data_IF_095832166043
#
_entry.id   IF_095832166043
#
_cell.length_a   1.000
_cell.length_b   1.000
_cell.length_c   1.000
_cell.angle_alpha   90.00
_cell.angle_beta   90.00
_cell.angle_gamma   90.00
#
_symmetry.space_group_name_H-M   'P 1'
#
loop_
_entity.id
_entity.type
_entity.pdbx_description
1 polymer ?
#
# COMPACT_ATOMS: atom_id res chain seq x y z
N UNK A 1 7.23 3.13 -10.60
CA UNK A 1 5.72 2.74 -11.31
C UNK A 1 4.77 2.93 -10.48
N UNK A 2 3.77 3.80 -10.87
CA UNK A 2 2.79 4.40 -10.25
C UNK A 2 1.92 3.32 -10.56
N UNK A 3 0.98 3.15 -9.04
CA UNK A 3 0.55 1.27 -9.12
C UNK A 3 -1.14 2.71 -8.62
N UNK A 4 -2.17 2.01 -9.33
CA UNK A 4 -3.37 2.74 -8.30
C UNK A 4 -4.11 1.87 -7.55
N UNK A 5 -4.12 1.70 -6.25
CA UNK A 5 -4.65 0.85 -5.64
C UNK A 5 -6.04 1.04 -4.59
N UNK A 6 -6.71 0.35 -4.99
CA UNK A 6 -8.42 1.06 -4.42
C UNK A 6 -8.48 2.79 -4.48
N UNK A 7 -7.98 3.32 -5.63
CA UNK A 7 -7.59 4.89 -5.94
C UNK A 7 -6.52 5.24 -5.20
N UNK A 8 -6.25 4.67 -4.25
CA UNK A 8 -4.78 5.57 -3.51
C UNK A 8 -3.65 4.97 -4.55
N UNK A 9 -2.61 6.39 -5.00
CA UNK A 9 -1.86 6.27 -5.88
C UNK A 9 -0.60 5.90 -4.95
N UNK A 10 -0.20 4.78 -5.41
CA UNK A 10 1.35 4.24 -4.68
C UNK A 10 2.56 4.23 -5.66
N UNK A 11 3.36 4.81 -5.60
CA UNK A 11 4.95 4.63 -6.32
C UNK A 11 5.38 3.72 -5.46
N UNK A 12 5.71 2.56 -6.80
CA UNK A 12 6.96 1.23 -6.34
C UNK A 12 8.05 1.10 -6.80
N UNK A 13 9.70 1.39 -6.23
CA UNK A 13 10.44 1.64 -7.07
C UNK A 13 10.63 0.21 -8.11
N UNK A 14 9.99 -0.48 -8.15
CA UNK A 14 10.43 -1.30 -9.21
C UNK A 14 9.05 -2.19 -9.90
N UNK A 15 9.24 -2.72 -10.54
CA UNK A 15 7.87 -4.01 -10.51
C UNK A 15 7.69 -5.20 -9.83
N UNK A 16 6.07 -4.61 -9.41
CA UNK A 16 6.35 -5.39 -8.24
C UNK A 16 5.73 -6.68 -8.45
N UNK A 17 6.16 -8.04 -7.82
CA UNK A 17 5.43 -9.28 -7.97
C UNK A 17 4.34 -9.05 -7.17
N UNK A 18 3.32 -10.53 -7.97
CA UNK A 18 1.91 -10.64 -7.51
C UNK A 18 1.90 -10.86 -6.07
N UNK A 19 2.72 -11.33 -4.74
CA UNK A 19 2.66 -11.35 -3.81
C UNK A 19 2.57 -9.78 -3.09
N UNK A 20 3.71 -8.87 -3.85
CA UNK A 20 3.79 -7.93 -3.21
C UNK A 20 2.14 -6.88 -3.97
N UNK A 21 1.91 -6.71 -4.82
CA UNK A 21 0.74 -6.46 -5.29
C UNK A 21 -0.86 -6.70 -4.35
N UNK A 22 -0.64 -7.93 -3.97
CA UNK A 22 -1.71 -8.78 -3.08
C UNK A 22 -1.48 -7.97 -1.51
N UNK A 23 0.03 -7.44 -0.74
CA UNK A 23 0.21 -7.26 -0.20
C UNK A 23 -0.41 -5.88 0.08
N UNK A 24 0.10 -4.99 -0.83
CA UNK A 24 -0.39 -3.85 -0.82
C UNK A 24 -1.58 -3.30 -0.94
N UNK A 25 -2.86 -4.28 -1.52
CA UNK A 25 -3.99 -4.44 -1.81
C UNK A 25 -4.76 -4.59 -0.04
N UNK A 26 -3.81 -5.79 0.49
CA UNK A 26 -4.57 -5.77 2.05
C UNK A 26 -4.36 -4.55 3.02
N UNK A 27 -3.05 -3.94 2.95
CA UNK A 27 -2.58 -3.07 3.71
C UNK A 27 -3.15 -1.91 3.45
N UNK A 28 -3.75 -1.64 2.43
CA UNK A 28 -4.39 -0.15 2.17
C UNK A 28 -5.92 -0.61 2.11
N UNK A 29 -6.37 -1.68 1.89
CA UNK A 29 -7.86 -1.94 2.20
C UNK A 29 -7.71 -2.09 3.79
N UNK A 30 -7.06 -2.64 5.00
CA UNK A 30 -7.15 -2.72 6.16
C UNK A 30 -6.88 -1.34 6.78
N UNK A 31 -6.43 -0.10 6.13
CA UNK A 31 -6.06 0.88 6.64
C UNK A 31 -6.87 1.88 6.26
N UNK A 32 -8.18 2.09 5.18
CA UNK A 32 -8.99 2.71 4.91
C UNK A 32 -10.48 2.08 5.59
N UNK A 33 -10.43 0.77 6.19
CA UNK A 33 -10.84 0.21 7.10
C UNK A 33 -10.83 0.51 8.81
N UNK A 34 -10.06 0.95 8.70
CA UNK A 34 -9.30 1.24 10.25
C UNK A 34 -9.02 -0.07 11.12
N UNK A 35 -8.58 -1.07 10.39
CA UNK A 35 -8.32 -2.67 10.94
C UNK A 35 -7.35 -2.97 11.15
N UNK A 36 -6.89 -4.07 11.74
CA UNK A 36 -5.53 -4.46 11.90
C UNK A 36 -5.87 -5.87 10.34
N UNK A 37 -4.79 -5.64 10.05
CA UNK A 37 -4.63 -7.12 9.22
C UNK A 37 -3.25 -8.14 9.69
N UNK A 38 -3.47 -9.45 9.36
CA UNK A 38 -2.27 -10.02 9.64
C UNK A 38 -2.12 -10.70 7.95
N UNK A 39 -1.14 -10.48 7.81
CA UNK A 39 -0.41 -10.29 6.62
C UNK A 39 1.29 -11.94 6.56
N UNK A 40 0.62 -12.75 5.90
CA UNK A 40 1.34 -14.33 5.75
C UNK A 40 2.02 -13.88 4.34
N UNK A 41 3.22 -14.25 4.08
CA UNK A 41 4.05 -13.89 2.98
C UNK A 41 5.03 -14.78 2.84
N UNK A 42 5.33 -15.72 1.90
CA UNK A 42 6.85 -16.15 1.55
C UNK A 42 7.73 -15.70 1.85
N UNK A 43 8.89 -15.83 2.62
CA UNK A 43 10.25 -15.07 2.85
C UNK A 43 10.72 -14.60 1.78
N UNK A 44 11.88 -13.79 2.10
CA UNK A 44 12.83 -13.28 0.70
C UNK A 44 12.01 -11.77 -0.86
N UNK A 45 11.29 -11.89 -0.41
CA UNK A 45 10.06 -11.10 -1.22
C UNK A 45 9.75 -9.62 -1.12
N UNK A 46 10.53 -8.57 -0.18
CA UNK A 46 10.81 -7.50 -0.12
C UNK A 46 9.68 -6.86 0.64
N UNK A 47 8.81 -7.71 1.38
CA UNK A 47 7.68 -7.51 1.95
C UNK A 47 7.73 -6.13 2.97
N UNK A 48 8.52 -5.79 3.41
CA UNK A 48 9.16 -4.48 4.21
C UNK A 48 8.97 -2.95 3.31
N UNK A 49 9.32 -3.16 1.99
CA UNK A 49 9.20 -2.30 0.77
C UNK A 49 7.83 -2.11 0.46
N UNK A 50 6.72 -3.02 0.52
CA UNK A 50 5.36 -2.99 0.14
C UNK A 50 5.01 -2.49 1.23
N UNK A 51 4.77 -3.24 2.52
CA UNK A 51 4.49 -2.19 3.39
C UNK A 51 4.35 -0.98 3.55
N UNK A 52 6.07 -0.51 3.35
CA UNK A 52 5.92 1.14 4.03
C UNK A 52 5.65 1.63 2.55
N UNK A 53 5.51 1.16 1.25
CA UNK A 53 5.20 1.64 0.24
C UNK A 53 3.84 2.25 0.12
N UNK A 54 3.12 1.00 0.51
CA UNK A 54 1.43 1.10 0.73
C UNK A 54 1.18 2.35 1.97
N UNK A 55 1.31 1.48 3.62
CA UNK A 55 1.50 3.09 4.78
C UNK A 55 1.57 3.91 4.06
N UNK A 56 3.44 4.55 3.56
CA UNK A 56 3.47 6.12 2.93
C UNK A 56 2.62 6.41 2.14
N UNK A 57 2.39 6.18 1.01
CA UNK A 57 1.23 6.47 -0.30
C UNK A 57 -0.44 6.29 0.26
N UNK A 58 -1.22 5.66 1.38
CA UNK A 58 -1.73 5.83 1.87
C UNK A 58 -1.99 7.31 2.87
N UNK A 59 -1.05 7.16 3.61
CA UNK A 59 -0.70 8.28 4.80
C UNK A 59 -0.91 9.70 3.36
N UNK A 60 -0.14 10.19 3.10
CA UNK A 60 -0.25 11.26 1.37
C UNK A 60 -1.31 11.44 1.25
N UNK A 61 -1.95 10.25 0.65
CA UNK A 61 -3.20 10.33 0.57
C UNK A 61 -4.00 11.58 0.91
N UNK A 62 -4.31 10.88 2.70
CA UNK A 62 -5.23 11.16 3.50
C UNK A 62 -4.63 12.50 3.82
N UNK A 63 -3.31 13.09 3.81
CA UNK A 63 -3.12 14.34 4.54
C UNK A 63 -3.44 15.22 2.98
N UNK A 64 -3.46 14.65 1.77
CA UNK A 64 -3.95 15.49 0.57
C UNK A 64 -4.95 15.67 0.23
N UNK A 65 -6.18 14.78 0.43
CA UNK A 65 -7.72 14.76 0.63
C UNK A 65 -8.39 15.70 1.68
N UNK A 66 -7.30 16.03 2.81
CA UNK A 66 -7.92 17.09 3.42
C UNK A 66 -7.59 18.49 3.19
N UNK A 67 -6.84 18.59 1.75
CA UNK A 67 -6.63 19.82 1.40
C UNK A 67 -7.57 20.68 0.45
N UNK A 68 -9.15 20.05 0.32
CA UNK A 68 -9.98 20.28 -0.50
C UNK A 68 -10.99 21.34 0.12
N UNK A 69 -10.97 22.07 0.34
CA UNK A 69 -12.10 22.99 0.37
C UNK A 69 -12.34 23.86 -0.06
#
# INVERSE_FOLDING_TARGET
MDLKIQGVPVHFPYKPYSCQLSMLNRVITALNNKQCCLLESPTGTGKTLALLCASLAWAEYQAGTSQGT
#
